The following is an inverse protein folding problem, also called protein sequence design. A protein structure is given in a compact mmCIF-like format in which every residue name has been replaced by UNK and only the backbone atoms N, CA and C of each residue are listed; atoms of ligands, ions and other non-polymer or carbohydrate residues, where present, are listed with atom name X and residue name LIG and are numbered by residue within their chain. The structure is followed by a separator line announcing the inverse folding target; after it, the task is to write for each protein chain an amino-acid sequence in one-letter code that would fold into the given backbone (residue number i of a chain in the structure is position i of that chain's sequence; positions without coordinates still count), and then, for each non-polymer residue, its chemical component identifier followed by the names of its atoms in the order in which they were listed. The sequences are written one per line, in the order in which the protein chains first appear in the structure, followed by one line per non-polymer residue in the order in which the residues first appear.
data_IF_585727196369
#
_entry.id   IF_585727196369
#
_cell.length_a   1.000
_cell.length_b   1.000
_cell.length_c   1.000
_cell.angle_alpha   90.00
_cell.angle_beta   90.00
_cell.angle_gamma   90.00
#
_symmetry.space_group_name_H-M   'P 1'
#
loop_
_entity.id
_entity.type
_entity.pdbx_description
1 polymer ?
#
# COMPACT_ATOMS: atom_id res chain seq x y z
N UNK A 1 -1.82 15.69 -10.83
CA UNK A 1 -1.31 15.07 -9.98
C UNK A 1 -1.65 15.54 -8.62
N UNK A 2 -1.18 17.07 -8.06
CA UNK A 2 -0.93 17.58 -7.18
C UNK A 2 -2.70 17.79 -6.24
N UNK A 3 -3.26 18.25 -7.02
CA UNK A 3 -4.91 18.09 -6.68
C UNK A 3 -5.27 16.96 -6.05
N UNK A 4 -5.41 15.90 -6.15
CA UNK A 4 -5.99 14.40 -6.51
C UNK A 4 -5.35 13.65 -5.00
N UNK A 5 -4.10 14.67 -4.70
CA UNK A 5 -2.72 14.20 -3.34
C UNK A 5 -3.87 14.97 -2.75
N UNK A 6 -3.74 16.62 -2.37
CA UNK A 6 -4.24 17.34 -1.87
C UNK A 6 -5.67 17.12 -1.00
N UNK A 7 -6.80 16.44 -1.88
CA UNK A 7 -7.91 15.78 -1.37
C UNK A 7 -8.00 14.59 -1.06
N UNK A 8 -6.78 13.75 -0.92
CA UNK A 8 -6.64 12.32 -0.44
C UNK A 8 -6.11 12.95 1.31
N UNK A 9 -5.31 13.47 1.24
CA UNK A 9 -4.74 13.99 2.52
C UNK A 9 -5.64 14.73 3.30
N UNK A 10 -6.72 15.63 2.71
CA UNK A 10 -7.61 16.70 3.17
C UNK A 10 -9.21 15.60 3.50
N UNK A 11 -9.27 14.30 3.08
CA UNK A 11 -10.39 13.61 3.22
C UNK A 11 -10.20 13.22 4.86
N UNK A 12 -11.36 13.55 5.98
CA UNK A 12 -11.60 12.88 6.76
C UNK A 12 -11.62 11.80 7.35
N UNK A 13 -12.12 10.71 6.48
CA UNK A 13 -11.95 9.56 6.36
C UNK A 13 -10.64 8.68 6.27
N UNK A 14 -10.59 7.44 6.92
CA UNK A 14 -9.40 6.68 6.90
C UNK A 14 -9.63 5.99 5.65
N UNK A 15 -10.44 5.74 4.71
CA UNK A 15 -10.56 5.51 3.47
C UNK A 15 -9.52 6.56 2.49
N UNK A 16 -9.63 7.21 2.34
CA UNK A 16 -8.83 8.44 1.75
C UNK A 16 -7.43 8.90 2.32
N UNK A 17 -7.10 8.16 3.43
CA UNK A 17 -5.76 8.29 3.78
C UNK A 17 -5.11 6.93 2.71
N UNK A 18 -5.87 5.76 3.19
CA UNK A 18 -5.39 4.61 2.29
C UNK A 18 -5.28 4.58 0.98
N UNK A 19 -5.75 5.34 0.37
CA UNK A 19 -5.91 6.15 -1.30
C UNK A 19 -4.77 6.18 -1.45
N UNK A 20 -4.11 7.32 -0.38
CA UNK A 20 -3.33 8.74 -0.56
C UNK A 20 -1.94 7.42 -0.53
N UNK A 21 -1.75 6.56 0.29
CA UNK A 21 -1.07 6.14 1.29
C UNK A 21 -0.55 4.64 -0.45
N UNK A 22 -1.21 3.96 -0.72
CA UNK A 22 -1.31 3.03 -1.74
C UNK A 22 -0.89 3.75 -2.87
N UNK A 23 -1.24 5.16 -3.64
CA UNK A 23 -0.29 6.08 -4.62
C UNK A 23 1.21 6.53 -4.08
N UNK A 24 1.41 6.86 -2.94
CA UNK A 24 2.55 6.84 -2.63
C UNK A 24 3.44 5.66 -2.87
N UNK A 25 3.29 4.70 -2.21
CA UNK A 25 4.28 3.08 -2.54
C UNK A 25 3.95 2.72 -3.74
N UNK A 26 3.29 2.46 -4.91
CA UNK A 26 3.67 2.56 -6.30
C UNK A 26 4.34 3.44 -6.74
N UNK A 27 4.53 4.80 -6.40
CA UNK A 27 5.24 5.69 -6.83
C UNK A 27 6.89 5.45 -6.34
N UNK A 28 6.82 4.74 -5.30
CA UNK A 28 8.01 4.13 -4.63
C UNK A 28 8.71 3.36 -5.39
N UNK A 29 8.02 2.13 -5.74
CA UNK A 29 7.82 0.74 -6.30
C UNK A 29 8.80 1.34 -7.74
N UNK A 30 8.15 2.54 -8.36
CA UNK A 30 8.41 2.72 -9.46
C UNK A 30 9.42 3.63 -9.76
N UNK A 31 9.76 3.82 -9.03
CA UNK A 31 11.20 5.41 -8.61
C UNK A 31 12.48 4.34 -8.53
N UNK A 32 12.48 3.18 -7.78
CA UNK A 32 13.17 2.19 -7.42
C UNK A 32 13.51 1.09 -8.81
N UNK A 33 12.46 0.78 -9.36
CA UNK A 33 12.50 -0.01 -10.44
C UNK A 33 13.36 1.20 -11.81
N UNK A 34 13.15 2.37 -11.91
CA UNK A 34 13.73 3.36 -12.61
C UNK A 34 15.10 3.61 -12.28
N UNK A 35 15.46 3.26 -10.94
CA UNK A 35 16.93 3.40 -10.97
C UNK A 35 17.95 2.22 -10.66
N UNK A 36 16.95 1.19 -10.80
CA UNK A 36 17.48 -0.10 -11.17
C UNK A 36 17.53 -0.60 -12.91
N UNK A 37 17.30 0.22 -13.63
CA UNK A 37 17.11 0.43 -14.92
C UNK A 37 18.64 1.10 -15.59
N UNK A 38 18.64 2.70 -14.35
CA UNK A 38 19.34 3.34 -15.12
C UNK A 38 20.79 2.81 -14.48
N UNK A 39 20.91 1.92 -13.45
CA UNK A 39 22.11 1.65 -12.73
C UNK A 39 22.64 0.38 -13.13
N UNK A 40 21.68 -0.65 -14.30
CA UNK A 40 22.58 -1.79 -14.96
C UNK A 40 22.22 -2.57 -13.64
N UNK A 41 22.14 -2.67 -12.32
CA UNK A 41 22.03 -3.81 -11.59
C UNK A 41 20.68 -4.48 -11.10
N UNK A 42 20.38 -5.10 -12.50
CA UNK A 42 19.21 -6.27 -12.06
C UNK A 42 19.02 -6.51 -11.00
N UNK A 43 19.91 -7.29 -10.17
CA UNK A 43 19.55 -7.57 -8.84
C UNK A 43 18.31 -6.33 -7.49
N UNK A 44 18.35 -4.74 -8.39
CA UNK A 44 17.45 -4.14 -7.66
C UNK A 44 16.24 -4.38 -7.91
N UNK A 45 15.78 -4.93 -9.04
CA UNK A 45 14.18 -5.69 -8.96
C UNK A 45 14.05 -6.24 -8.01
N UNK A 46 14.51 -7.21 -7.13
CA UNK A 46 14.02 -7.84 -6.21
C UNK A 46 13.54 -7.35 -4.93
N UNK A 47 14.65 -5.95 -4.47
CA UNK A 47 14.50 -5.13 -3.84
C UNK A 47 13.07 -4.44 -3.95
N UNK A 48 12.58 -3.88 -5.29
CA UNK A 48 11.43 -3.27 -5.93
C UNK A 48 9.84 -4.07 -5.84
N UNK A 49 10.42 -5.36 -6.15
CA UNK A 49 8.97 -6.86 -6.22
C UNK A 49 8.81 -6.76 -4.12
N UNK A 50 10.00 -6.90 -3.56
CA UNK A 50 9.78 -6.66 -1.86
C UNK A 50 8.88 -5.45 -1.29
N UNK A 51 9.52 -4.21 -1.98
CA UNK A 51 8.49 -3.36 -1.20
C UNK A 51 6.68 -2.92 -2.31
N UNK A 52 6.91 -3.74 -3.10
CA UNK A 52 5.37 -3.60 -4.00
C UNK A 52 4.47 -4.42 -2.83
N UNK A 53 5.05 -5.68 -2.94
CA UNK A 53 4.43 -6.84 -1.89
C UNK A 53 3.88 -6.13 -0.68
N UNK A 54 5.03 -5.78 0.18
CA UNK A 54 4.88 -5.13 1.71
C UNK A 54 3.83 -3.86 1.35
N UNK A 55 3.89 -3.22 0.48
CA UNK A 55 3.20 -1.57 0.12
C UNK A 55 1.59 -2.54 0.32
N UNK A 56 1.38 -3.27 -0.78
CA UNK A 56 -0.05 -4.16 -1.05
C UNK A 56 -0.32 -4.87 0.86
N UNK A 57 0.30 -5.28 1.04
CA UNK A 57 -0.29 -6.27 2.31
C UNK A 57 -0.23 -5.24 3.16
N UNK A 58 0.57 -4.20 3.71
CA UNK A 58 -0.08 -2.76 3.95
C UNK A 58 -1.29 -2.58 4.10
N UNK A 59 -1.88 -2.15 3.03
CA UNK A 59 -3.16 -1.51 2.28
C UNK A 59 -4.00 -2.91 3.27
N UNK A 60 -3.79 -3.43 2.32
CA UNK A 60 -4.48 -4.68 2.80
C UNK A 60 -5.28 -5.11 4.34
N UNK A 61 -4.21 -5.15 5.52
CA UNK A 61 -4.19 -5.13 6.78
C UNK A 61 -4.56 -4.12 7.12
N UNK A 62 -4.18 -2.64 6.91
CA UNK A 62 -4.89 -1.53 7.36
C UNK A 62 -6.75 -1.55 7.26
N UNK A 63 -6.72 -2.20 6.02
CA UNK A 63 -8.02 -1.99 5.67
C UNK A 63 -9.16 -3.09 6.37
N UNK A 64 -8.49 -4.14 6.54
CA UNK A 64 -9.01 -5.28 7.43
C UNK A 64 -9.01 -4.81 8.75
N UNK A 65 -8.25 -4.59 9.91
CA UNK A 65 -7.92 -3.15 11.19
C UNK A 65 -9.18 -3.01 11.00
N UNK A 66 -9.39 -1.81 10.18
CA UNK A 66 -10.33 -0.75 9.96
C UNK A 66 -11.80 -1.29 10.07
N UNK A 67 -12.17 -2.12 9.38
CA UNK A 67 -12.95 -2.87 8.85
C UNK A 67 -14.22 -4.03 9.71
N UNK A 68 -13.03 -4.81 10.85
CA UNK A 68 -12.97 -5.62 11.48
C UNK A 68 -12.92 -5.28 13.19
N UNK A 69 -11.46 -4.40 13.04
CA UNK A 69 -11.06 -3.99 14.50
C UNK A 69 -9.85 -4.75 14.97
N UNK A 70 -9.87 -5.87 14.54
CA UNK A 70 -8.88 -6.59 14.57
C UNK A 70 -8.26 -7.68 13.61
N UNK A 71 -6.81 -7.37 13.28
CA UNK A 71 -6.43 -8.20 12.41
C UNK A 71 -6.05 -9.87 12.43
N UNK A 72 -6.38 -10.48 13.64
CA UNK A 72 -5.92 -11.81 13.77
C UNK A 72 -7.28 -12.81 13.82
N UNK A 73 -9.07 -12.16 13.89
CA UNK A 73 -10.11 -12.62 13.48
C UNK A 73 -10.31 -13.51 12.47
N UNK A 74 -9.84 -14.47 12.13
CA UNK A 74 -9.88 -15.57 11.50
C UNK A 74 -11.41 -15.76 11.84
N UNK A 75 -12.05 -15.94 10.74
CA UNK A 75 -13.59 -15.86 11.03
C UNK A 75 -14.10 -17.45 11.61
N UNK A 76 -14.37 -17.16 13.27
CA UNK A 76 -15.16 -18.40 13.97
C UNK A 76 -16.70 -17.49 13.25
N UNK A 77 -17.04 -18.92 12.42
CA UNK A 77 -18.59 -18.69 11.47
C UNK A 77 -19.37 -19.22 12.77
N UNK A 78 -20.10 -18.64 13.71
CA UNK A 78 -21.47 -18.51 13.74
C UNK A 78 -21.98 -19.48 12.97
N UNK A 79 -21.99 -20.75 13.20
CA UNK A 79 -22.94 -21.55 12.59
C UNK A 79 -24.13 -21.67 13.62
N UNK A 80 -25.11 -20.73 13.72
CA UNK A 80 -26.48 -20.90 14.36
C UNK A 80 -27.21 -21.46 13.06
#
# INVERSE_FOLDING_TARGET
MAFGVWRAIQGPSVYDTIVGVNVVGTKTVLLIALITHFTGHADLIDVALVYALINFIAVVAILKLVRRGDLAASGEGSHD
#
